data_IF_393392524142
#
_entry.id   IF_393392524142
#
_cell.length_a   1.000
_cell.length_b   1.000
_cell.length_c   1.000
_cell.angle_alpha   90.00
_cell.angle_beta   90.00
_cell.angle_gamma   90.00
#
_symmetry.space_group_name_H-M   'P 1'
#
loop_
_entity.id
_entity.type
_entity.pdbx_description
1 polymer ?
#
# COMPACT_ATOMS: atom_id res chain seq x y z
N UNK A 1 9.33 11.70 -24.56
CA UNK A 1 9.01 11.90 -22.94
C UNK A 1 7.24 11.21 -22.49
N UNK A 2 7.41 11.11 -20.35
CA UNK A 2 6.68 10.27 -20.19
C UNK A 2 5.64 11.23 -19.33
N UNK A 3 4.62 11.18 -19.45
CA UNK A 3 3.52 11.84 -18.78
C UNK A 3 2.57 10.59 -18.06
N UNK A 4 2.16 10.98 -16.55
CA UNK A 4 1.34 10.03 -16.03
C UNK A 4 0.35 11.03 -15.24
N UNK A 5 -1.17 10.86 -15.24
CA UNK A 5 -2.21 11.62 -14.92
C UNK A 5 -3.28 11.03 -14.49
N UNK A 6 -4.24 10.99 -13.38
CA UNK A 6 -5.08 10.45 -12.68
C UNK A 6 -6.26 10.95 -13.23
N UNK A 7 -6.21 12.31 -13.98
CA UNK A 7 -6.60 13.33 -14.62
C UNK A 7 -6.97 13.42 -15.91
N UNK A 8 -7.20 12.36 -16.73
CA UNK A 8 -7.60 11.97 -18.20
C UNK A 8 -8.41 13.09 -18.82
N UNK A 9 -9.95 13.13 -17.96
CA UNK A 9 -11.01 14.11 -18.95
C UNK A 9 -10.64 15.60 -18.65
N UNK A 10 -9.29 15.96 -18.30
CA UNK A 10 -9.32 17.76 -18.29
C UNK A 10 -8.84 18.06 -19.75
N UNK A 11 -8.13 17.03 -20.36
CA UNK A 11 -7.07 17.46 -21.00
C UNK A 11 -7.64 17.74 -22.35
N UNK A 12 -7.25 19.03 -22.84
CA UNK A 12 -7.56 20.08 -24.14
C UNK A 12 -6.88 18.64 -25.43
N UNK A 13 -7.58 19.23 -26.68
CA UNK A 13 -7.49 18.73 -28.23
C UNK A 13 -6.42 18.96 -28.65
N UNK A 14 -5.46 20.17 -27.91
CA UNK A 14 -3.92 20.49 -28.51
C UNK A 14 -3.06 19.41 -27.81
N UNK A 15 -3.55 18.98 -26.27
CA UNK A 15 -2.55 18.22 -25.62
C UNK A 15 -2.84 16.48 -26.15
N UNK A 16 -3.67 16.41 -26.72
CA UNK A 16 -3.80 14.92 -26.72
C UNK A 16 -3.76 14.68 -28.34
N UNK A 17 -3.23 16.11 -29.13
CA UNK A 17 -2.70 15.69 -30.17
C UNK A 17 -1.24 15.65 -30.71
N UNK A 18 -1.03 15.54 -29.53
CA UNK A 18 0.66 15.29 -29.03
C UNK A 18 1.06 13.92 -28.16
N UNK A 19 0.02 13.49 -28.06
CA UNK A 19 0.00 11.53 -27.06
C UNK A 19 0.23 10.94 -28.15
N UNK A 20 1.01 10.29 -28.62
CA UNK A 20 1.13 9.55 -29.63
C UNK A 20 0.95 7.95 -29.25
N UNK A 21 1.24 7.81 -27.71
CA UNK A 21 0.75 6.18 -26.98
C UNK A 21 -0.62 6.66 -26.44
N UNK A 22 -1.25 6.09 -25.70
CA UNK A 22 -2.27 6.00 -24.61
C UNK A 22 -2.24 4.54 -23.57
N UNK A 23 -1.75 4.45 -22.56
CA UNK A 23 -1.73 3.16 -21.76
C UNK A 23 -2.94 3.37 -20.90
N UNK A 24 -3.85 3.03 -20.93
CA UNK A 24 -4.53 2.39 -19.67
C UNK A 24 -4.27 1.64 -18.56
N UNK A 25 -4.20 1.39 -17.70
CA UNK A 25 -4.08 0.67 -16.22
C UNK A 25 -5.61 0.30 -15.92
N UNK A 26 -5.91 -1.13 -15.82
CA UNK A 26 -6.97 -1.06 -15.28
C UNK A 26 -6.52 -1.59 -13.56
N UNK A 27 -8.20 -1.73 -13.06
CA UNK A 27 -8.21 -1.93 -11.42
C UNK A 27 -7.57 -3.49 -11.46
N UNK A 28 -7.01 -3.44 -10.35
CA UNK A 28 -5.94 -4.88 -10.54
C UNK A 28 -7.31 -5.86 -9.84
N UNK A 29 -7.71 -6.89 -10.53
CA UNK A 29 -7.92 -8.40 -10.26
C UNK A 29 -7.40 -9.06 -8.83
N UNK A 30 -8.92 -9.20 -8.48
CA UNK A 30 -8.37 -10.48 -7.34
C UNK A 30 -7.71 -11.15 -7.35
N UNK A 31 -6.83 -11.73 -8.35
CA UNK A 31 -6.29 -12.74 -8.43
C UNK A 31 -4.47 -12.05 -8.88
N UNK A 32 -4.48 -11.15 -9.32
CA UNK A 32 -3.55 -9.87 -9.20
C UNK A 32 -3.19 -9.43 -7.99
N UNK A 33 -4.37 -8.75 -7.94
CA UNK A 33 -3.87 -8.45 -5.77
C UNK A 33 -3.25 -9.64 -5.13
N UNK A 34 -3.87 -10.96 -4.98
CA UNK A 34 -3.31 -12.10 -4.35
C UNK A 34 -1.80 -12.55 -4.90
N UNK A 35 -1.34 -12.16 -6.00
CA UNK A 35 -0.18 -12.02 -6.60
C UNK A 35 0.74 -11.01 -5.68
N UNK A 36 0.22 -10.05 -5.51
CA UNK A 36 1.13 -8.94 -5.45
C UNK A 36 1.57 -9.17 -3.76
N UNK A 37 0.48 -9.29 -3.22
CA UNK A 37 0.46 -10.16 -1.69
C UNK A 37 1.47 -10.76 -1.78
N UNK A 38 1.43 -11.90 -2.68
CA UNK A 38 2.57 -13.47 -2.20
C UNK A 38 3.94 -12.96 -2.46
N UNK A 39 4.02 -12.12 -3.81
CA UNK A 39 5.77 -11.43 -4.19
C UNK A 39 5.81 -10.56 -2.91
N UNK A 40 5.05 -10.02 -2.19
CA UNK A 40 5.56 -9.39 -0.93
C UNK A 40 5.96 -10.35 -0.03
N UNK A 41 5.22 -10.74 0.47
CA UNK A 41 5.61 -11.83 1.86
C UNK A 41 6.60 -12.85 0.95
N UNK A 42 7.21 -13.22 -0.25
CA UNK A 42 8.31 -13.80 -0.52
C UNK A 42 9.82 -12.71 -0.15
N UNK A 43 9.27 -11.60 -0.60
CA UNK A 43 10.10 -10.73 -0.68
C UNK A 43 10.37 -10.89 1.17
N UNK A 44 9.88 -10.59 1.60
CA UNK A 44 9.95 -10.55 3.25
C UNK A 44 10.45 -11.80 4.21
N UNK A 45 9.92 -12.79 3.39
CA UNK A 45 10.80 -14.05 3.96
C UNK A 45 12.11 -14.26 3.61
N UNK A 46 12.82 -13.71 2.08
CA UNK A 46 13.88 -14.19 1.18
C UNK A 46 14.67 -12.86 2.74
N UNK A 47 14.30 -11.92 2.75
CA UNK A 47 14.94 -10.98 3.21
C UNK A 47 15.33 -10.62 4.91
N UNK A 48 14.22 -11.67 5.43
CA UNK A 48 14.23 -12.49 7.10
C UNK A 48 15.72 -13.73 6.85
N UNK A 49 15.25 -14.23 6.04
CA UNK A 49 16.45 -15.38 6.21
C UNK A 49 17.72 -14.81 5.83
N UNK A 50 17.73 -14.07 4.71
CA UNK A 50 19.28 -13.16 4.67
C UNK A 50 19.92 -12.65 5.82
N UNK A 51 19.40 -12.08 6.61
CA UNK A 51 19.28 -11.43 8.27
C UNK A 51 19.98 -12.80 9.10
N UNK A 52 18.80 -14.20 9.01
CA UNK A 52 19.26 -15.18 10.09
C UNK A 52 20.93 -15.47 9.51
N UNK A 53 21.37 -15.53 8.10
CA UNK A 53 22.37 -16.33 7.82
C UNK A 53 23.50 -15.57 8.13
N UNK A 54 23.20 -13.94 8.19
CA UNK A 54 24.15 -12.69 8.75
C UNK A 54 24.70 -12.77 10.02
N UNK A 55 23.59 -12.75 10.67
CA UNK A 55 23.26 -13.14 12.52
C UNK A 55 24.30 -14.39 13.18
N UNK A 56 24.60 -15.65 12.12
CA UNK A 56 24.94 -16.62 12.76
C UNK A 56 26.55 -16.73 12.33
N UNK A 57 27.25 -15.42 11.71
CA UNK A 57 28.56 -15.30 11.77
C UNK A 57 29.18 -14.27 13.02
N UNK A 58 29.80 -15.03 13.77
CA UNK A 58 30.41 -14.78 15.10
C UNK A 58 31.52 -13.08 14.81
N UNK A 59 30.83 -11.71 14.03
CA UNK A 59 31.96 -11.21 13.05
C UNK A 59 31.04 -9.89 13.96
N UNK A 60 32.13 -9.45 15.43
CA UNK A 60 32.38 -8.28 15.33
C UNK A 60 31.33 -7.29 16.39
N UNK A 61 30.09 -7.62 15.89
CA UNK A 61 29.12 -6.74 15.82
C UNK A 61 28.51 -5.72 16.97
N UNK A 62 29.14 -6.35 17.94
CA UNK A 62 29.39 -5.79 19.42
C UNK A 62 29.55 -4.36 19.89
N UNK A 63 31.00 -4.38 18.71
CA UNK A 63 31.84 -2.77 19.08
C UNK A 63 31.44 -1.70 18.40
N UNK A 64 29.98 -2.30 17.08
CA UNK A 64 29.63 -0.38 16.53
C UNK A 64 28.39 -1.05 16.63
N UNK A 65 27.46 -0.75 17.91
CA UNK A 65 26.04 -0.45 17.84
C UNK A 65 25.45 0.60 17.47
N UNK A 66 25.44 1.10 16.15
CA UNK A 66 24.84 2.19 15.77
C UNK A 66 23.29 2.07 16.32
N UNK A 67 23.12 3.33 16.94
CA UNK A 67 21.62 3.31 17.36
C UNK A 67 20.79 3.53 16.49
N UNK A 68 20.60 3.59 15.09
CA UNK A 68 19.98 4.10 14.15
C UNK A 68 18.81 2.60 13.50
N UNK A 69 19.84 1.27 13.47
CA UNK A 69 18.86 0.08 13.14
C UNK A 69 17.20 0.12 13.58
N UNK A 70 16.30 0.34 12.87
CA UNK A 70 15.34 -0.04 13.03
C UNK A 70 15.08 -1.62 14.12
N UNK A 71 14.84 -1.42 15.65
CA UNK A 71 14.38 -2.24 16.09
C UNK A 71 14.53 -3.96 15.22
N UNK A 72 15.09 -5.16 15.66
CA UNK A 72 15.57 -6.24 15.13
C UNK A 72 14.16 -7.14 15.47
N UNK A 73 12.87 -6.79 15.22
CA UNK A 73 11.72 -7.19 15.24
C UNK A 73 11.45 -8.10 14.08
N UNK A 74 11.72 -9.40 14.37
CA UNK A 74 11.25 -10.29 12.70
C UNK A 74 9.87 -10.55 12.20
N UNK A 75 9.79 -11.06 11.66
CA UNK A 75 8.53 -11.46 10.13
C UNK A 75 7.78 -12.77 10.94
N UNK A 76 6.36 -12.81 11.26
CA UNK A 76 5.35 -13.89 11.16
C UNK A 76 4.97 -13.87 9.97
N UNK A 77 5.69 -14.89 9.06
CA UNK A 77 5.52 -15.03 7.76
C UNK A 77 4.42 -15.74 7.57
N UNK A 78 4.15 -16.72 8.66
CA UNK A 78 2.81 -18.07 8.71
C UNK A 78 1.32 -17.04 8.84
N UNK A 79 1.50 -16.16 9.80
CA UNK A 79 0.09 -15.38 9.63
C UNK A 79 -0.11 -14.40 8.54
N UNK A 80 0.49 -14.33 7.93
CA UNK A 80 0.22 -13.34 6.18
C UNK A 80 -0.21 -14.57 5.96
N UNK A 81 0.71 -15.39 5.34
CA UNK A 81 0.40 -16.14 4.82
C UNK A 81 -1.17 -17.37 4.48
N UNK A 82 -1.54 -17.65 6.09
CA UNK A 82 -2.42 -18.46 6.23
C UNK A 82 -4.01 -17.25 5.77
N UNK A 83 -3.81 -15.82 5.81
CA UNK A 83 -4.54 -15.04 5.59
C UNK A 83 -4.58 -14.66 3.89
N UNK A 84 -3.79 -14.59 3.56
CA UNK A 84 -3.89 -14.43 2.02
C UNK A 84 -4.90 -13.59 1.25
N UNK A 85 -5.73 -14.63 1.18
CA UNK A 85 -7.18 -14.33 0.23
C UNK A 85 -8.05 -13.25 1.06
N UNK A 86 -8.28 -13.20 2.61
CA UNK A 86 -8.60 -12.16 3.21
C UNK A 86 -7.78 -10.42 2.88
N UNK A 87 -6.19 -10.90 2.12
CA UNK A 87 -5.70 -10.25 1.26
C UNK A 87 -5.96 -9.22 0.30
N UNK A 88 -6.23 -10.26 -0.17
CA UNK A 88 -6.52 -10.13 -2.19
C UNK A 88 -8.09 -9.67 -2.06
N UNK A 89 -8.90 -10.11 -1.25
CA UNK A 89 -10.74 -9.23 -1.45
C UNK A 89 -10.17 -8.23 -0.99
N UNK A 90 -9.60 -7.14 -0.26
CA UNK A 90 -9.98 -6.34 -0.23
C UNK A 90 -9.40 -5.26 -1.89
N UNK A 91 -10.57 -4.69 -2.36
CA UNK A 91 -10.18 -3.82 -3.60
C UNK A 91 -9.38 -2.62 -3.89
N UNK A 92 -7.64 -3.03 -3.45
CA UNK A 92 -6.72 -1.92 -3.31
C UNK A 92 -5.80 -2.04 -4.23
N UNK A 93 -5.52 -0.82 -5.06
CA UNK A 93 -4.62 -0.83 -6.17
C UNK A 93 -3.14 -0.55 -5.55
N UNK A 94 -2.45 -1.19 -6.22
CA UNK A 94 -1.07 -1.73 -6.17
C UNK A 94 0.05 -0.82 -5.49
N UNK A 95 -0.51 1.06 -5.57
CA UNK A 95 0.05 2.29 -4.27
C UNK A 95 -0.08 1.65 -2.82
N UNK A 96 -1.71 1.61 -2.80
CA UNK A 96 -2.44 1.08 -1.44
C UNK A 96 -1.76 -0.03 -1.31
N UNK A 97 -1.83 -1.32 -1.79
CA UNK A 97 -1.27 -2.47 -0.91
C UNK A 97 0.34 -2.22 -0.35
N UNK A 98 0.99 -0.95 -1.29
CA UNK A 98 2.57 -0.95 -0.39
C UNK A 98 2.35 0.63 0.33
N UNK A 99 1.93 1.00 0.48
CA UNK A 99 1.36 1.91 1.90
C UNK A 99 1.20 1.30 2.82
N UNK A 100 -0.14 0.41 2.75
CA UNK A 100 -0.40 -0.76 3.84
C UNK A 100 0.94 -1.11 4.27
N UNK A 101 1.30 -1.76 3.33
CA UNK A 101 2.44 -2.48 3.78
C UNK A 101 3.52 -2.03 5.20
N UNK A 102 4.30 -0.66 4.46
CA UNK A 102 4.99 0.40 4.11
C UNK A 102 4.50 0.98 6.29
N UNK A 103 3.71 1.27 6.41
CA UNK A 103 2.41 1.55 7.47
C UNK A 103 2.18 0.67 8.69
N UNK A 104 1.94 -0.77 7.78
CA UNK A 104 2.28 -1.98 8.81
C UNK A 104 3.29 -2.24 9.65
N UNK A 105 4.64 -2.12 8.85
CA UNK A 105 5.68 -2.13 9.51
C UNK A 105 6.26 -1.10 10.45
N UNK A 106 5.94 0.13 10.51
CA UNK A 106 5.82 1.36 10.90
C UNK A 106 5.12 0.95 12.56
N UNK A 107 4.08 0.54 12.56
CA UNK A 107 3.50 0.17 12.99
C UNK A 107 3.36 -1.12 13.90
N UNK A 108 4.41 -2.32 13.87
CA UNK A 108 4.95 -3.37 14.32
C UNK A 108 6.31 -3.02 15.16
N UNK A 109 7.09 -2.11 14.49
CA UNK A 109 8.17 -1.15 14.79
C UNK A 109 7.57 -0.63 16.11
N UNK A 110 6.97 -0.17 16.04
CA UNK A 110 6.52 1.11 17.37
C UNK A 110 6.05 0.59 18.40
N UNK A 111 5.04 -0.69 17.77
CA UNK A 111 4.58 -1.72 18.98
C UNK A 111 5.27 -2.93 19.57
N UNK A 112 7.42 -2.74 19.05
CA UNK A 112 7.89 -3.77 19.05
C UNK A 112 7.63 -5.12 19.30
N UNK A 113 6.86 -5.38 18.29
CA UNK A 113 5.52 -6.69 17.85
C UNK A 113 6.66 -6.86 16.32
N UNK A 114 7.04 -8.56 16.23
CA UNK A 114 7.13 -8.93 14.76
C UNK A 114 6.00 -8.54 13.52
N UNK A 115 6.63 -8.21 12.74
CA UNK A 115 5.70 -7.83 11.65
C UNK A 115 4.72 -9.19 11.44
N UNK A 116 3.10 -8.94 11.42
CA UNK A 116 2.49 -9.63 11.31
C UNK A 116 0.87 -9.45 10.67
N UNK A 117 -0.12 -10.83 10.53
CA UNK A 117 -1.09 -9.83 9.62
C UNK A 117 -2.23 -9.14 10.57
N UNK A 118 -2.03 -9.41 11.67
CA UNK A 118 -2.59 -8.36 12.61
C UNK A 118 -2.57 -6.52 12.28
N UNK A 119 -0.89 -6.64 11.47
CA UNK A 119 -0.72 -5.33 11.65
C UNK A 119 -1.23 -4.82 10.31
N UNK A 120 -1.02 -5.75 9.66
CA UNK A 120 -1.87 -5.54 8.16
C UNK A 120 -3.43 -4.85 8.24
N UNK A 121 -4.08 -6.08 9.28
CA UNK A 121 -5.48 -5.57 9.26
C UNK A 121 -5.95 -4.30 10.05
N UNK A 122 -4.79 -3.97 10.50
CA UNK A 122 -5.02 -2.88 11.20
C UNK A 122 -4.88 -1.83 10.40
N UNK A 123 -4.33 -1.82 9.88
CA UNK A 123 -4.26 -0.58 8.47
C UNK A 123 -4.97 -1.06 7.65
N UNK A 124 -5.61 -1.62 6.97
CA UNK A 124 -6.60 -1.93 6.75
C UNK A 124 -8.31 -1.51 7.09
N UNK A 125 -8.28 -1.77 7.56
CA UNK A 125 -9.30 -1.60 8.71
C UNK A 125 -9.59 0.12 8.51
N UNK A 126 -8.40 0.77 8.70
CA UNK A 126 -8.23 2.24 8.95
C UNK A 126 -8.64 2.62 7.71
N UNK A 127 -7.95 2.69 6.79
CA UNK A 127 -8.17 2.48 5.25
C UNK A 127 -9.22 2.44 4.83
N UNK A 128 -10.23 1.61 5.46
CA UNK A 128 -11.84 0.90 4.46
C UNK A 128 -12.63 2.49 5.48
N UNK A 129 -12.48 2.73 6.69
CA UNK A 129 -12.94 3.36 7.32
C UNK A 129 -12.57 4.93 6.56
N UNK A 130 -11.76 5.36 6.41
CA UNK A 130 -11.38 6.56 5.39
C UNK A 130 -12.13 6.50 4.45
N UNK A 131 -11.89 5.24 3.58
CA UNK A 131 -12.37 5.16 2.17
C UNK A 131 -14.14 5.31 2.27
N UNK A 132 -14.63 5.49 3.74
CA UNK A 132 -16.19 5.39 4.06
C UNK A 132 -16.30 6.74 3.98
N UNK A 133 -15.49 7.27 4.70
CA UNK A 133 -15.49 9.22 5.28
C UNK A 133 -15.61 9.73 4.13
N UNK A 134 -14.62 9.70 3.30
CA UNK A 134 -14.85 9.88 1.47
C UNK A 134 -15.78 10.05 1.05
N UNK A 135 -16.29 8.67 0.81
CA UNK A 135 -17.45 8.39 -0.09
C UNK A 135 -19.27 9.43 0.70
N UNK A 136 -18.89 8.86 1.84
CA UNK A 136 -19.86 9.93 2.91
C UNK A 136 -19.76 12.04 3.10
N UNK A 137 -18.30 12.63 2.64
CA UNK A 137 -18.27 13.84 2.02
C UNK A 137 -18.67 13.62 0.56
N UNK A 138 -18.30 12.99 -0.30
CA UNK A 138 -18.51 13.61 -1.68
C UNK A 138 -19.50 13.18 -1.95
N UNK A 139 -20.63 12.42 -1.32
CA UNK A 139 -22.06 12.23 -1.13
C UNK A 139 -22.77 13.67 -0.56
N UNK A 140 -22.34 14.22 0.42
CA UNK A 140 -22.87 15.32 0.84
C UNK A 140 -22.55 16.63 -0.44
N UNK A 141 -21.58 16.48 -1.20
CA UNK A 141 -21.25 17.54 -1.94
C UNK A 141 -22.59 17.17 -3.23
N UNK A 142 -22.41 15.74 -4.01
CA UNK A 142 -22.66 15.47 -5.43
C UNK A 142 -24.05 16.13 -5.40
N UNK A 143 -25.26 16.45 -4.98
CA UNK A 143 -26.80 16.32 -5.68
C UNK A 143 -27.00 18.50 -5.17
N UNK A 144 -26.79 18.51 -4.18
CA UNK A 144 -27.82 19.96 -3.87
C UNK A 144 -26.72 21.19 -4.32
N UNK A 145 -25.36 21.51 -3.77
CA UNK A 145 -24.84 22.78 -3.62
C UNK A 145 -24.08 22.33 -5.17
N UNK A 146 -23.59 21.72 -6.03
CA UNK A 146 -23.48 21.85 -7.60
C UNK A 146 -24.39 23.02 -8.24
N UNK A 147 -25.70 21.85 -7.88
CA UNK A 147 -27.36 23.17 -8.17
C UNK A 147 -27.10 24.86 -7.88
N UNK A 148 -26.57 24.74 -6.87
CA UNK A 148 -26.96 26.50 -6.23
C UNK A 148 -25.59 27.19 -7.05
N UNK A 149 -24.11 26.79 -7.41
CA UNK A 149 -23.56 27.90 -7.75
C UNK A 149 -23.56 28.10 -9.30
N UNK A 150 -24.08 27.40 -10.32
CA UNK A 150 -24.72 27.41 -11.02
C UNK A 150 -26.04 28.48 -11.84
N UNK A 151 -26.61 28.95 -10.45
CA UNK A 151 -27.75 29.62 -10.94
C UNK A 151 -27.59 31.19 -10.58
N UNK A 152 -26.34 31.86 -10.22
CA UNK A 152 -25.99 33.22 -9.90
C UNK A 152 -24.79 33.97 -10.65
N UNK A 153 -24.22 33.26 -12.39
CA UNK A 153 -23.19 33.80 -13.02
C UNK A 153 -24.12 33.72 -13.72
#
# INVERSE_FOLDING_TARGET
MILTSNRVGIFDEAFKSRIQLSLRYNDLEEGQRRQIWLNFINRLEKLESQRITQASEPSLANILSTPQAAPRLGVDIRSMRDRLDDLAETPLNGREIRNMISTARQLAVFRKEKLGYQHLESVMAEAKKFGEYIKRLHKRYTSDQIKRGQKER
#
